data_IF_586867008863
#
_entry.id   IF_586867008863
#
_cell.length_a   1.000
_cell.length_b   1.000
_cell.length_c   1.000
_cell.angle_alpha   90.00
_cell.angle_beta   90.00
_cell.angle_gamma   90.00
#
_symmetry.space_group_name_H-M   'P 1'
#
loop_
_entity.id
_entity.type
_entity.pdbx_description
1 polymer ?
#
# COMPACT_ATOMS: atom_id res chain seq x y z
N UNK A 1 5.18 -53.43 43.54
CA UNK A 1 4.55 -52.68 44.42
C UNK A 1 5.12 -51.11 44.47
N UNK A 2 4.40 -49.92 43.69
CA UNK A 2 5.11 -48.86 43.68
C UNK A 2 6.34 -47.53 43.77
N UNK A 3 6.53 -46.74 42.84
CA UNK A 3 5.78 -45.79 43.09
C UNK A 3 5.66 -44.63 41.12
N UNK A 4 4.04 -44.81 41.35
CA UNK A 4 3.79 -43.91 39.68
C UNK A 4 4.59 -42.44 40.08
N UNK A 5 5.39 -41.94 39.03
CA UNK A 5 5.60 -40.72 39.27
C UNK A 5 4.18 -40.19 38.10
N UNK A 6 3.24 -39.38 38.99
CA UNK A 6 2.02 -38.82 38.83
C UNK A 6 2.88 -37.52 38.48
N UNK A 7 2.15 -37.28 36.98
CA UNK A 7 2.18 -36.28 36.21
C UNK A 7 1.28 -34.75 36.98
N UNK A 8 2.07 -34.08 38.26
CA UNK A 8 1.72 -33.10 38.91
C UNK A 8 1.97 -31.79 38.29
N UNK A 9 2.83 -31.58 36.97
CA UNK A 9 3.20 -30.28 36.54
C UNK A 9 2.21 -29.77 36.06
N UNK A 10 1.36 -29.94 35.85
CA UNK A 10 0.26 -29.32 35.41
C UNK A 10 -1.09 -28.80 36.08
N UNK A 11 -0.88 -28.42 37.31
CA UNK A 11 -1.86 -27.80 38.42
C UNK A 11 -1.50 -26.30 38.98
N UNK A 12 -2.26 -25.41 38.42
CA UNK A 12 -2.32 -24.44 39.33
C UNK A 12 -3.57 -23.91 40.17
N UNK A 13 -2.98 -23.49 41.22
CA UNK A 13 -3.84 -23.13 42.47
C UNK A 13 -4.28 -21.63 42.42
N UNK A 14 -5.25 -21.32 42.32
CA UNK A 14 -6.13 -20.02 41.95
C UNK A 14 -7.08 -19.72 43.15
N UNK A 15 -7.22 -18.48 43.05
CA UNK A 15 -8.78 -17.77 44.04
C UNK A 15 -9.96 -17.23 43.36
N UNK A 16 -10.83 -17.39 42.79
CA UNK A 16 -11.73 -16.86 42.31
C UNK A 16 -13.14 -16.36 43.13
N UNK A 17 -13.26 -15.34 43.61
CA UNK A 17 -14.47 -14.77 44.51
C UNK A 17 -14.08 -15.51 45.68
N UNK A 18 -13.17 -15.59 46.12
CA UNK A 18 -12.68 -15.56 47.66
C UNK A 18 -13.00 -17.68 47.80
N UNK A 19 -13.09 -18.66 46.88
CA UNK A 19 -12.93 -19.83 46.95
C UNK A 19 -11.63 -19.68 46.34
N UNK A 20 -10.95 -21.19 46.65
CA UNK A 20 -9.91 -21.60 46.41
C UNK A 20 -9.80 -22.56 45.10
N UNK A 21 -9.72 -22.57 43.53
CA UNK A 21 -9.55 -23.85 42.57
C UNK A 21 -8.19 -24.38 42.06
N UNK A 22 -8.21 -25.82 42.44
CA UNK A 22 -7.08 -25.99 41.43
C UNK A 22 -7.64 -26.47 39.76
N UNK A 23 -6.94 -25.82 39.08
CA UNK A 23 -6.90 -25.35 37.48
C UNK A 23 -5.81 -26.81 37.24
N UNK A 24 -6.74 -27.58 36.40
CA UNK A 24 -5.42 -28.43 35.29
C UNK A 24 -5.47 -27.67 34.22
N UNK A 25 -4.28 -27.63 33.90
CA UNK A 25 -4.43 -26.96 32.69
C UNK A 25 -2.87 -26.76 31.41
N UNK A 26 -2.88 -27.01 30.17
CA UNK A 26 -1.51 -26.82 29.39
C UNK A 26 -0.72 -25.88 29.32
N UNK A 27 -1.48 -24.72 29.25
CA UNK A 27 -1.04 -23.70 29.55
C UNK A 27 -0.03 -23.32 30.58
N UNK A 28 0.76 -21.79 30.36
CA UNK A 28 1.70 -21.45 31.24
C UNK A 28 0.51 -21.10 32.41
N UNK A 29 1.43 -21.20 34.22
CA UNK A 29 0.60 -21.10 35.24
C UNK A 29 0.78 -19.58 35.88
N UNK A 30 1.23 -18.80 34.72
CA UNK A 30 0.98 -17.22 34.82
C UNK A 30 -0.22 -17.13 33.86
N UNK A 31 -0.67 -17.34 32.91
CA UNK A 31 -1.37 -17.60 31.87
C UNK A 31 -2.98 -17.50 32.50
N UNK A 32 -2.87 -19.11 33.20
CA UNK A 32 -4.49 -19.16 34.44
C UNK A 32 -4.44 -18.59 35.48
N UNK A 33 -3.30 -18.12 36.15
CA UNK A 33 -3.18 -17.01 37.11
C UNK A 33 -3.85 -15.23 36.58
N UNK A 34 -3.82 -15.22 35.62
CA UNK A 34 -4.02 -14.03 34.52
C UNK A 34 -5.06 -13.97 33.89
N UNK A 35 -5.93 -15.39 33.95
CA UNK A 35 -7.35 -15.39 33.19
C UNK A 35 -8.18 -15.73 34.77
N UNK A 36 -7.53 -15.91 35.67
CA UNK A 36 -8.26 -16.63 36.88
C UNK A 36 -8.75 -14.97 37.68
N UNK A 37 -7.66 -14.12 37.65
CA UNK A 37 -7.56 -12.69 38.19
C UNK A 37 -8.66 -12.16 37.26
N UNK A 38 -8.69 -12.04 35.67
CA UNK A 38 -9.49 -10.98 34.66
C UNK A 38 -11.13 -11.77 35.01
N UNK A 39 -11.17 -12.97 35.94
CA UNK A 39 -12.57 -13.40 36.05
C UNK A 39 -13.03 -13.13 37.33
N UNK A 40 -12.08 -12.97 38.30
CA UNK A 40 -12.15 -12.46 39.52
C UNK A 40 -12.68 -10.70 39.77
N UNK A 41 -11.92 -9.61 39.20
CA UNK A 41 -12.07 -8.97 38.46
C UNK A 41 -13.63 -8.01 38.29
N UNK A 42 -14.16 -9.25 37.23
CA UNK A 42 -15.16 -8.83 36.11
C UNK A 42 -16.52 -9.52 37.47
N UNK A 43 -16.14 -10.47 38.62
CA UNK A 43 -17.41 -10.77 39.49
C UNK A 43 -17.30 -9.79 40.78
N UNK A 44 -16.65 -8.75 40.90
CA UNK A 44 -15.86 -7.74 41.84
C UNK A 44 -16.84 -6.44 40.88
N UNK A 45 -16.31 -6.59 39.85
CA UNK A 45 -17.22 -4.96 39.72
C UNK A 45 -18.33 -5.06 39.03
N UNK A 46 -19.30 -6.75 38.96
CA UNK A 46 -20.50 -6.89 38.42
C UNK A 46 -21.24 -6.91 40.20
N UNK A 47 -20.52 -7.28 41.41
CA UNK A 47 -20.77 -7.80 42.92
C UNK A 47 -21.20 -6.10 43.38
N UNK A 48 -19.99 -5.04 43.49
CA UNK A 48 -19.98 -4.01 43.48
C UNK A 48 -21.39 -2.98 43.06
N UNK A 49 -21.29 -3.22 41.38
CA UNK A 49 -22.83 -2.48 41.39
C UNK A 49 -24.29 -2.93 41.73
N UNK A 50 -23.94 -4.37 42.04
CA UNK A 50 -25.10 -5.32 42.26
C UNK A 50 -24.90 -5.56 44.01
N UNK A 51 -24.86 -4.94 44.63
CA UNK A 51 -25.12 -5.60 46.24
C UNK A 51 -25.94 -6.35 46.84
N UNK A 52 -27.25 -6.41 46.01
CA UNK A 52 -28.19 -7.27 46.22
C UNK A 52 -28.36 -8.41 45.61
N UNK A 53 -27.53 -8.79 44.81
CA UNK A 53 -28.18 -10.18 44.25
C UNK A 53 -27.29 -11.24 44.95
N UNK A 54 -27.39 -12.43 44.83
CA UNK A 54 -27.01 -13.24 45.53
C UNK A 54 -25.97 -13.97 45.26
N UNK A 55 -25.09 -14.63 45.47
CA UNK A 55 -23.02 -14.63 45.02
C UNK A 55 -23.88 -15.51 43.18
N UNK A 56 -24.88 -16.56 43.81
CA UNK A 56 -24.65 -17.38 41.90
C UNK A 56 -24.88 -16.29 40.81
N UNK A 57 -25.95 -15.47 41.28
CA UNK A 57 -26.32 -14.67 40.44
C UNK A 57 -25.21 -13.56 39.80
N UNK A 58 -24.27 -13.26 40.78
CA UNK A 58 -23.30 -12.65 40.25
C UNK A 58 -22.74 -13.19 39.48
N UNK A 59 -22.19 -14.19 39.98
CA UNK A 59 -21.68 -15.47 38.92
C UNK A 59 -22.10 -15.52 37.75
N UNK A 60 -23.27 -15.97 37.62
CA UNK A 60 -24.00 -15.82 36.20
C UNK A 60 -23.84 -14.79 35.63
N UNK A 61 -24.39 -13.71 35.90
CA UNK A 61 -23.85 -12.25 35.08
C UNK A 61 -22.33 -12.11 34.88
N UNK A 62 -21.98 -11.98 35.83
CA UNK A 62 -20.12 -12.22 35.32
C UNK A 62 -19.75 -13.12 34.03
N UNK A 63 -20.33 -14.56 34.33
CA UNK A 63 -19.88 -14.91 33.39
C UNK A 63 -21.16 -14.34 31.65
N UNK A 64 -22.05 -14.18 32.00
CA UNK A 64 -22.47 -13.44 30.68
C UNK A 64 -21.59 -12.49 30.00
N UNK A 65 -20.78 -11.56 31.23
CA UNK A 65 -20.57 -10.18 30.36
C UNK A 65 -18.97 -10.71 29.77
N UNK A 66 -18.19 -11.58 30.05
CA UNK A 66 -17.43 -12.52 29.56
C UNK A 66 -17.59 -12.97 28.38
N UNK A 67 -18.51 -13.79 28.34
CA UNK A 67 -19.29 -14.47 26.93
C UNK A 67 -19.59 -13.39 26.11
N UNK A 68 -20.21 -11.92 26.41
CA UNK A 68 -20.66 -11.34 25.47
C UNK A 68 -19.08 -10.49 24.71
N UNK A 69 -18.04 -9.81 25.68
CA UNK A 69 -16.60 -9.27 25.58
C UNK A 69 -16.30 -10.80 24.37
N UNK A 70 -16.81 -11.86 24.95
CA UNK A 70 -15.74 -12.66 23.87
C UNK A 70 -16.20 -12.65 22.59
N UNK A 71 -17.46 -12.64 22.69
CA UNK A 71 -18.17 -12.47 21.03
C UNK A 71 -18.09 -11.36 20.23
N UNK A 72 -17.50 -9.77 20.91
CA UNK A 72 -17.40 -8.96 20.44
C UNK A 72 -16.50 -8.99 19.72
N UNK A 73 -15.38 -9.17 20.67
CA UNK A 73 -13.79 -9.37 20.10
C UNK A 73 -13.79 -10.23 18.81
N UNK A 74 -14.35 -11.57 18.86
CA UNK A 74 -14.35 -12.41 17.96
C UNK A 74 -15.08 -12.22 16.42
N UNK A 75 -16.09 -11.41 16.43
CA UNK A 75 -16.53 -10.17 15.30
C UNK A 75 -15.80 -9.33 14.94
N UNK A 76 -15.05 -8.37 15.66
CA UNK A 76 -14.12 -7.69 15.52
C UNK A 76 -13.15 -8.19 14.78
N UNK A 77 -12.33 -9.17 15.42
CA UNK A 77 -11.33 -10.61 14.93
C UNK A 77 -11.57 -10.53 13.34
N UNK A 78 -12.90 -10.92 13.27
CA UNK A 78 -13.16 -11.21 11.74
C UNK A 78 -13.18 -10.38 11.20
N UNK A 79 -13.90 -8.99 11.19
CA UNK A 79 -14.29 -7.50 10.38
C UNK A 79 -12.60 -7.03 10.40
N UNK A 80 -11.68 -7.53 11.60
CA UNK A 80 -9.84 -7.00 11.16
C UNK A 80 -9.46 -7.91 9.87
N UNK A 81 -9.78 -9.26 10.11
CA UNK A 81 -9.37 -10.42 9.06
C UNK A 81 -10.25 -9.66 7.58
N UNK A 82 -11.03 -9.26 7.55
CA UNK A 82 -11.55 -9.19 5.91
C UNK A 82 -11.10 -7.69 5.92
N UNK A 83 -10.63 -6.74 6.44
CA UNK A 83 -10.39 -5.61 5.90
C UNK A 83 -8.39 -5.97 5.60
N UNK A 84 -8.12 -6.62 6.32
CA UNK A 84 -7.02 -6.94 6.12
C UNK A 84 -6.43 -7.94 4.36
N UNK A 85 -7.61 -8.98 4.62
CA UNK A 85 -7.49 -9.15 3.14
C UNK A 85 -7.80 -8.04 2.25
N UNK A 86 -8.99 -7.60 2.06
CA UNK A 86 -9.31 -6.47 0.96
C UNK A 86 -8.21 -5.73 1.05
N UNK A 87 -7.19 -5.01 1.91
CA UNK A 87 -6.10 -4.43 1.60
C UNK A 87 -5.03 -4.85 1.10
N UNK A 88 -4.53 -5.97 1.18
CA UNK A 88 -3.43 -6.95 1.02
C UNK A 88 -3.94 -7.50 -0.87
N UNK A 89 -5.29 -7.02 -1.18
CA UNK A 89 -5.63 -7.44 -2.34
C UNK A 89 -5.18 -6.03 -3.14
N UNK A 90 -5.87 -5.22 -2.60
CA UNK A 90 -6.04 -3.47 -3.10
C UNK A 90 -3.89 -3.21 -3.84
N UNK A 91 -3.37 -3.86 -2.10
CA UNK A 91 -1.78 -3.45 -2.64
C UNK A 91 -1.55 -4.34 -3.71
N UNK A 92 -1.20 -5.64 -4.00
CA UNK A 92 -1.12 -6.48 -5.24
C UNK A 92 -1.77 -5.43 -6.54
N UNK A 93 -3.15 -5.14 -6.65
CA UNK A 93 -3.17 -4.45 -7.45
C UNK A 93 -3.03 -3.22 -7.96
N UNK A 94 -2.42 -2.48 -6.72
CA UNK A 94 -1.40 -1.44 -7.27
C UNK A 94 0.00 -1.65 -7.81
N UNK A 95 0.43 -2.68 -7.18
CA UNK A 95 1.32 -3.43 -7.62
C UNK A 95 1.97 -3.91 -9.22
N UNK A 96 0.91 -4.36 -9.98
CA UNK A 96 0.03 -4.60 -11.14
C UNK A 96 0.35 -3.45 -11.64
N UNK A 97 -0.38 -2.32 -11.26
CA UNK A 97 -0.85 -1.08 -12.14
C UNK A 97 1.09 -0.34 -12.37
N UNK A 98 1.33 -0.17 -11.63
CA UNK A 98 2.96 0.19 -11.40
C UNK A 98 3.33 -0.41 -12.45
N UNK A 99 3.33 -1.90 -12.48
CA UNK A 99 4.25 -2.44 -13.46
C UNK A 99 3.89 -2.18 -15.32
N UNK A 100 2.79 -2.08 -15.19
CA UNK A 100 1.72 -1.83 -16.54
C UNK A 100 2.38 -0.07 -16.68
N UNK A 101 2.30 0.72 -15.84
CA UNK A 101 2.63 1.92 -15.93
C UNK A 101 4.02 2.44 -16.91
N UNK A 102 4.82 1.95 -15.53
CA UNK A 102 6.13 1.62 -15.83
C UNK A 102 7.00 1.35 -17.49
N UNK A 103 5.92 -0.02 -17.58
CA UNK A 103 5.79 0.00 -19.32
C UNK A 103 5.63 0.97 -20.53
N UNK A 104 4.67 1.29 -20.22
CA UNK A 104 4.28 2.60 -20.85
C UNK A 104 4.83 3.80 -20.71
N UNK A 105 5.24 4.27 -19.65
CA UNK A 105 6.63 5.46 -19.65
C UNK A 105 7.60 5.02 -20.29
N UNK A 106 8.20 3.54 -20.21
CA UNK A 106 9.21 3.46 -20.92
C UNK A 106 9.34 3.10 -22.46
N UNK A 107 7.99 2.92 -23.18
CA UNK A 107 7.36 2.49 -24.41
C UNK A 107 7.32 4.66 -25.17
N UNK A 108 6.46 5.21 -24.18
CA UNK A 108 6.57 6.50 -24.47
C UNK A 108 8.04 7.41 -24.28
N UNK A 109 8.88 6.95 -23.37
CA UNK A 109 10.33 7.79 -23.34
C UNK A 109 10.86 7.35 -24.87
N UNK A 110 10.97 6.00 -25.30
CA UNK A 110 11.49 5.55 -26.57
C UNK A 110 10.93 6.13 -28.06
N UNK A 111 9.30 6.93 -27.96
CA UNK A 111 8.71 7.34 -28.91
C UNK A 111 9.63 8.44 -28.89
N UNK A 112 9.73 9.34 -27.79
CA UNK A 112 10.27 10.25 -27.68
C UNK A 112 11.46 10.33 -28.17
N UNK A 113 12.42 10.00 -27.96
CA UNK A 113 13.64 9.90 -27.89
C UNK A 113 13.73 9.66 -29.68
N UNK A 114 13.09 8.95 -30.11
CA UNK A 114 12.69 8.77 -31.48
C UNK A 114 12.07 10.11 -32.62
N UNK A 115 11.46 10.64 -31.66
CA UNK A 115 10.76 12.25 -32.16
C UNK A 115 11.67 13.27 -32.38
N UNK A 116 12.69 13.25 -30.74
CA UNK A 116 13.68 14.19 -31.15
C UNK A 116 15.05 13.85 -32.22
N UNK A 117 15.24 12.61 -32.30
CA UNK A 117 16.21 12.28 -33.35
C UNK A 117 15.73 13.03 -34.84
N UNK A 118 14.09 12.48 -35.15
CA UNK A 118 13.11 13.31 -36.62
C UNK A 118 13.67 14.69 -36.68
N UNK A 119 13.21 15.28 -36.04
CA UNK A 119 13.33 16.60 -34.99
C UNK A 119 14.76 17.19 -35.26
N UNK A 120 16.02 16.45 -34.64
CA UNK A 120 17.10 17.11 -34.87
C UNK A 120 17.62 16.95 -36.63
N UNK A 121 17.08 16.52 -37.32
CA UNK A 121 17.60 15.62 -38.47
C UNK A 121 16.87 16.50 -39.57
N UNK A 122 15.12 16.84 -39.21
CA UNK A 122 14.93 17.99 -39.74
C UNK A 122 15.44 19.29 -40.17
N UNK A 123 15.89 19.93 -38.52
CA UNK A 123 16.64 20.93 -38.30
C UNK A 123 18.02 21.15 -39.23
N UNK A 124 18.54 20.30 -39.17
CA UNK A 124 20.02 20.18 -40.29
C UNK A 124 19.31 20.17 -41.42
N UNK A 125 18.24 19.69 -42.10
CA UNK A 125 18.24 19.60 -43.71
C UNK A 125 17.42 21.10 -43.64
N UNK A 126 16.68 21.34 -42.92
CA UNK A 126 16.53 23.45 -43.06
C UNK A 126 17.74 24.06 -43.31
N UNK A 127 18.47 24.15 -42.31
CA UNK A 127 19.47 24.85 -42.47
C UNK A 127 20.57 24.80 -43.66
N UNK A 128 20.50 23.45 -44.46
CA UNK A 128 21.01 22.89 -45.78
C UNK A 128 20.43 23.76 -47.00
N UNK A 129 18.74 23.74 -46.41
CA UNK A 129 18.43 24.23 -47.73
C UNK A 129 18.21 25.58 -48.18
N UNK A 130 18.09 26.17 -46.78
CA UNK A 130 18.53 27.63 -46.36
C UNK A 130 19.64 28.39 -46.70
N UNK A 131 20.47 27.31 -46.92
CA UNK A 131 21.96 27.84 -47.14
C UNK A 131 22.42 28.02 -49.26
N UNK A 132 21.30 26.35 -49.48
CA UNK A 132 21.13 26.40 -50.92
C UNK A 132 20.28 27.22 -51.20
N UNK A 133 18.92 28.22 -50.87
CA UNK A 133 18.39 29.19 -51.19
C UNK A 133 19.28 30.47 -51.37
N UNK A 134 20.07 31.08 -50.24
CA UNK A 134 20.61 32.02 -50.06
C UNK A 134 21.74 32.23 -51.21
N UNK A 135 21.97 30.74 -51.67
CA UNK A 135 23.57 30.89 -52.77
C UNK A 135 22.45 31.18 -54.18
N UNK A 136 21.49 30.44 -54.24
CA UNK A 136 20.68 30.55 -55.57
C UNK A 136 20.66 31.77 -55.76
N UNK A 137 19.68 32.44 -54.97
CA UNK A 137 19.19 33.88 -54.56
C UNK A 137 20.39 35.25 -55.33
N UNK A 138 22.00 34.48 -54.72
CA UNK A 138 23.12 35.32 -54.90
C UNK A 138 23.58 35.17 -56.88
N UNK A 139 23.25 34.33 -56.82
CA UNK A 139 23.77 33.28 -58.32
C UNK A 139 22.45 34.42 -59.45
N UNK A 140 21.21 34.46 -58.97
CA UNK A 140 19.85 35.12 -59.38
C UNK A 140 20.51 36.67 -59.53
N UNK A 141 20.77 37.76 -58.36
CA UNK A 141 21.38 38.73 -58.26
C UNK A 141 22.12 38.81 -59.75
N UNK A 142 23.36 37.98 -59.55
CA UNK A 142 24.55 38.45 -60.02
C UNK A 142 24.14 38.39 -61.95
N UNK A 143 23.12 37.10 -62.24
CA UNK A 143 22.99 37.08 -63.54
C UNK A 143 21.58 38.19 -63.78
N UNK A 144 21.00 39.09 -62.83
CA UNK A 144 20.25 39.69 -63.43
C UNK A 144 21.34 41.15 -63.86
N UNK A 145 22.35 41.89 -62.91
CA UNK A 145 23.25 42.83 -63.20
C UNK A 145 24.17 42.30 -64.19
N UNK A 146 24.71 40.97 -64.88
CA UNK A 146 24.91 40.86 -65.96
C UNK A 146 24.07 41.32 -67.54
N UNK A 147 22.96 41.30 -66.98
CA UNK A 147 21.91 41.11 -67.87
C UNK A 147 21.44 42.44 -68.23
N UNK A 148 21.41 43.65 -67.01
CA UNK A 148 21.66 44.86 -67.13
C UNK A 148 22.45 45.22 -67.74
N UNK A 149 23.63 45.05 -67.34
CA UNK A 149 25.05 45.53 -68.11
C UNK A 149 24.93 44.80 -69.76
N UNK A 150 24.40 43.71 -70.27
CA UNK A 150 24.42 44.08 -71.70
C UNK A 150 23.56 44.68 -72.25
N UNK A 151 22.62 45.11 -71.57
CA UNK A 151 21.11 46.01 -72.61
C UNK A 151 21.64 47.23 -72.46
N UNK A 152 22.34 47.53 -71.27
CA UNK A 152 23.04 49.17 -71.87
C UNK A 152 24.41 49.41 -72.55
N UNK A 153 24.76 47.85 -72.80
CA UNK A 153 26.19 48.10 -74.52
C UNK A 153 25.08 48.31 -75.63
N UNK A 154 24.07 47.19 -75.47
CA UNK A 154 23.77 47.10 -77.13
C UNK A 154 22.64 48.32 -77.20
N UNK A 155 22.00 49.15 -75.83
CA UNK A 155 21.53 49.96 -76.25
C UNK A 155 22.45 51.34 -76.83
N UNK A 156 23.60 51.35 -76.95
CA UNK A 156 24.41 52.36 -77.38
C UNK A 156 24.94 52.43 -79.26
N UNK A 157 24.09 51.36 -80.23
CA UNK A 157 24.28 51.43 -81.44
C UNK A 157 23.24 52.47 -82.56
N UNK A 158 22.75 53.24 -81.88
CA UNK A 158 21.97 54.19 -82.47
C UNK A 158 22.34 55.85 -82.50
#
# INVERSE_FOLDING_TARGET
MSKEGKNDDKKVKVMIFGDEYVIKAEESAEYIKQVAQSVNDEIEKVNNQNNRLSRIRIMVLSSLHLADKYYKAEEEKKTIKNKFKTSKTKEYRRDQQYKELSNEHNNLKKKYETLQKKYDAIKKAHNKLEQKYTGLKKDYCELEEEYDAFLTEFGKED
#
